data_IF_283951349149
#
_entry.id   IF_283951349149
#
_cell.length_a   1.000
_cell.length_b   1.000
_cell.length_c   1.000
_cell.angle_alpha   90.00
_cell.angle_beta   90.00
_cell.angle_gamma   90.00
#
_symmetry.space_group_name_H-M   'P 1'
#
loop_
_entity.id
_entity.type
_entity.pdbx_description
1 polymer ?
#
# COMPACT_ATOMS: atom_id res chain seq x y z
N UNK A 1 4.60 -13.82 16.27
CA UNK A 1 3.55 -13.00 15.83
C UNK A 1 2.63 -13.33 15.89
N UNK A 2 1.40 -12.54 16.01
CA UNK A 2 -0.06 -12.81 16.68
C UNK A 2 -0.71 -12.31 15.06
N UNK A 3 -1.24 -13.40 13.80
CA UNK A 3 -1.54 -12.93 13.09
C UNK A 3 -3.07 -13.33 13.15
N UNK A 4 -4.14 -13.66 14.44
CA UNK A 4 -5.58 -13.97 14.37
C UNK A 4 -6.37 -13.23 13.60
N UNK A 5 -6.03 -12.00 14.08
CA UNK A 5 -6.69 -10.52 13.77
C UNK A 5 -6.85 -10.87 12.32
N UNK A 6 -6.03 -11.11 11.42
CA UNK A 6 -5.41 -10.92 10.04
C UNK A 6 -6.76 -12.13 9.47
N UNK A 7 -6.24 -13.05 10.42
CA UNK A 7 -7.01 -14.79 9.49
C UNK A 7 -8.22 -14.26 9.55
N UNK A 8 -9.25 -14.49 10.91
CA UNK A 8 -10.41 -13.53 10.62
C UNK A 8 -10.95 -12.78 9.65
N UNK A 9 -10.41 -11.56 9.36
CA UNK A 9 -10.36 -10.29 8.67
C UNK A 9 -10.15 -11.04 7.21
N UNK A 10 -9.60 -11.60 6.73
CA UNK A 10 -9.16 -12.49 5.79
C UNK A 10 -10.88 -13.51 5.28
N UNK A 11 -11.11 -14.22 6.21
CA UNK A 11 -12.38 -15.20 5.94
C UNK A 11 -13.20 -14.66 5.90
N UNK A 12 -13.33 -13.45 6.92
CA UNK A 12 -14.56 -12.56 6.55
C UNK A 12 -14.70 -11.53 4.96
N UNK A 13 -13.35 -11.14 4.72
CA UNK A 13 -13.86 -10.76 3.13
C UNK A 13 -13.80 -12.25 2.04
N UNK A 14 -12.88 -13.25 2.70
CA UNK A 14 -12.89 -14.26 1.08
C UNK A 14 -13.65 -15.37 1.49
N UNK A 15 -14.61 -15.07 2.78
CA UNK A 15 -15.30 -16.93 2.89
C UNK A 15 -14.25 -18.26 2.94
N UNK A 16 -12.83 -18.33 2.21
CA UNK A 16 -12.00 -18.88 3.12
C UNK A 16 -11.15 -18.64 4.07
N UNK A 17 -10.18 -19.93 4.64
CA UNK A 17 -9.33 -19.57 5.81
C UNK A 17 -7.88 -19.56 5.18
N UNK A 18 -6.49 -18.75 4.88
CA UNK A 18 -5.45 -18.64 4.86
C UNK A 18 -4.70 -20.20 5.03
N UNK A 19 -4.62 -20.75 3.76
CA UNK A 19 -3.87 -22.15 4.45
C UNK A 19 -2.31 -21.73 4.34
N UNK A 20 -1.53 -20.71 3.68
CA UNK A 20 -0.15 -20.17 3.72
C UNK A 20 -0.11 -18.65 4.23
N UNK A 21 0.68 -18.06 4.98
CA UNK A 21 0.47 -16.90 5.69
C UNK A 21 2.02 -16.72 5.80
N UNK A 22 2.71 -16.24 4.70
CA UNK A 22 4.63 -15.26 4.84
C UNK A 22 4.47 -13.93 5.19
N UNK A 23 5.42 -13.99 6.27
CA UNK A 23 5.67 -12.65 6.65
C UNK A 23 6.83 -11.84 4.83
N UNK A 24 6.37 -10.77 5.00
CA UNK A 24 7.31 -9.80 4.07
C UNK A 24 8.38 -8.86 4.86
N UNK A 25 9.21 -8.51 4.25
CA UNK A 25 9.97 -7.74 5.24
C UNK A 25 9.68 -6.28 4.89
N UNK A 26 9.33 -5.61 5.60
CA UNK A 26 8.89 -4.13 5.27
C UNK A 26 10.47 -2.95 5.61
N UNK A 27 10.95 -2.43 4.70
CA UNK A 27 11.51 -1.63 4.85
C UNK A 27 11.72 0.22 5.30
N UNK A 28 11.97 -0.34 6.36
CA UNK A 28 11.52 1.34 7.42
C UNK A 28 9.89 1.64 7.54
N UNK A 29 9.00 0.72 7.93
CA UNK A 29 7.95 1.06 8.07
C UNK A 29 7.88 -0.26 9.53
N UNK A 30 6.77 0.53 10.54
CA UNK A 30 6.62 -0.07 11.67
C UNK A 30 5.26 -0.76 11.51
N UNK A 31 4.81 -1.20 10.33
CA UNK A 31 4.09 -1.78 10.19
C UNK A 31 4.75 -3.30 9.35
N UNK A 32 3.63 -4.77 10.05
CA UNK A 32 4.00 -5.83 9.53
C UNK A 32 3.21 -6.34 8.57
N UNK A 33 3.87 -7.05 7.31
CA UNK A 33 3.00 -7.14 6.05
C UNK A 33 3.08 -8.62 6.36
N UNK A 34 2.18 -9.58 5.97
CA UNK A 34 2.20 -10.73 5.76
C UNK A 34 1.70 -11.16 4.24
N UNK A 35 1.75 -11.96 3.18
CA UNK A 35 1.03 -12.27 2.56
C UNK A 35 -0.26 -13.87 2.50
N UNK A 36 -0.95 -13.46 2.38
CA UNK A 36 -2.18 -14.36 2.66
C UNK A 36 -2.66 -14.94 1.75
N UNK A 37 -2.16 -16.70 1.24
CA UNK A 37 -3.03 -16.99 0.36
C UNK A 37 -4.36 -18.59 0.80
N UNK A 38 -4.76 -18.29 0.37
CA UNK A 38 -6.08 -19.49 0.31
C UNK A 38 -6.14 -20.20 -1.54
N UNK A 39 -7.22 -21.15 -1.04
CA UNK A 39 -7.12 -21.91 -2.42
C UNK A 39 -7.41 -20.73 -4.04
N UNK A 40 -8.28 -19.75 -3.18
CA UNK A 40 -8.65 -19.13 -4.77
C UNK A 40 -8.38 -17.49 -4.51
N UNK A 41 -7.44 -16.99 -3.47
CA UNK A 41 -7.42 -15.87 -2.83
C UNK A 41 -6.24 -15.67 -2.35
N UNK A 42 -5.25 -14.37 -2.98
CA UNK A 42 -4.31 -13.91 -2.47
C UNK A 42 -4.47 -12.65 -1.95
N UNK A 43 -3.97 -12.01 -0.49
CA UNK A 43 -4.12 -11.06 -0.30
C UNK A 43 -2.70 -10.34 0.71
N UNK A 44 -2.16 -9.23 0.60
CA UNK A 44 -1.66 -9.04 1.74
C UNK A 44 -2.16 -8.12 3.04
N UNK A 45 -2.25 -8.82 4.34
CA UNK A 45 -2.75 -8.77 5.56
C UNK A 45 -1.73 -7.62 6.17
N UNK A 46 -2.14 -6.87 6.98
CA UNK A 46 -1.51 -5.22 7.10
C UNK A 46 -1.67 -5.15 9.00
N UNK A 47 -0.71 -5.90 9.83
CA UNK A 47 -0.86 -5.40 11.02
C UNK A 47 -0.01 -3.36 11.21
N UNK A 48 -1.44 -2.88 11.69
CA UNK A 48 -0.16 -1.46 11.53
C UNK A 48 -0.31 -1.44 13.20
N UNK A 49 0.47 0.41 13.56
CA UNK A 49 0.64 0.33 14.62
C UNK A 49 -0.65 1.86 15.29
N UNK A 50 -1.14 1.90 14.25
CA UNK A 50 -2.12 3.10 14.68
C UNK A 50 -3.44 3.33 14.03
N UNK A 51 -4.75 2.86 14.50
CA UNK A 51 -5.75 2.97 13.92
C UNK A 51 -6.50 4.48 13.31
N UNK A 52 -5.92 5.18 13.75
CA UNK A 52 -5.88 6.68 12.82
C UNK A 52 -5.01 6.64 11.34
N UNK A 53 -3.58 5.90 11.82
CA UNK A 53 -3.25 6.18 9.83
C UNK A 53 -3.29 5.18 9.34
N UNK A 54 -4.02 3.96 9.88
CA UNK A 54 -4.59 3.05 9.12
C UNK A 54 -6.07 3.00 8.46
N UNK A 55 -6.90 4.07 8.85
CA UNK A 55 -8.49 4.70 8.31
C UNK A 55 -8.06 5.78 7.48
N UNK A 56 -7.09 6.68 7.66
CA UNK A 56 -6.16 7.99 6.73
C UNK A 56 -6.00 6.94 5.48
N UNK A 57 -5.08 5.80 5.43
CA UNK A 57 -4.42 5.13 4.30
C UNK A 57 -5.55 4.18 3.56
N UNK A 58 -6.61 3.68 4.26
CA UNK A 58 -7.61 3.50 3.26
C UNK A 58 -8.57 4.29 2.61
N UNK A 59 -8.81 5.18 3.65
CA UNK A 59 -9.57 6.58 2.80
C UNK A 59 -9.13 6.76 1.70
N UNK A 60 -7.39 7.29 1.61
CA UNK A 60 -6.68 8.26 0.75
C UNK A 60 -6.45 6.67 -0.89
N UNK A 61 -6.71 5.12 -0.21
CA UNK A 61 -6.69 4.07 -1.33
C UNK A 61 -7.86 4.17 -1.58
N UNK A 62 -9.11 4.27 -1.55
CA UNK A 62 -10.29 4.29 -1.87
C UNK A 62 -10.92 5.59 -2.66
N UNK A 63 -10.45 6.65 -2.31
CA UNK A 63 -10.45 8.07 -3.03
C UNK A 63 -9.62 8.00 -4.46
N UNK A 64 -8.28 7.40 -4.59
CA UNK A 64 -7.14 7.53 -5.45
C UNK A 64 -7.75 6.57 -6.25
N UNK A 65 -8.25 5.27 -5.88
CA UNK A 65 -8.98 4.40 -6.95
C UNK A 65 -10.29 5.17 -8.02
N UNK A 66 -10.96 5.92 -6.90
CA UNK A 66 -12.05 6.35 -7.72
C UNK A 66 -11.92 7.46 -8.98
N UNK A 67 -10.44 7.78 -8.56
CA UNK A 67 -9.98 9.12 -9.35
C UNK A 67 -8.95 8.48 -10.30
N UNK A 68 -9.23 7.15 -10.54
CA UNK A 68 -8.47 6.54 -11.52
C UNK A 68 -7.01 6.28 -11.60
N UNK A 69 -6.71 6.38 -10.21
CA UNK A 69 -4.58 5.89 -9.76
C UNK A 69 -4.23 4.78 -9.57
N UNK A 70 -3.46 4.21 -9.88
CA UNK A 70 -2.67 2.89 -10.13
C UNK A 70 -2.16 3.06 -8.35
N UNK A 71 -3.30 2.54 -7.36
CA UNK A 71 -2.73 2.02 -6.19
C UNK A 71 -3.36 1.04 -5.31
N UNK A 72 -3.37 0.19 -4.69
CA UNK A 72 -3.34 -0.86 -3.95
C UNK A 72 -4.83 -1.14 -3.63
N UNK A 73 -5.51 -1.63 -3.68
CA UNK A 73 -7.21 -2.04 -3.21
C UNK A 73 -6.81 -2.22 -1.98
N UNK A 74 -7.69 -1.67 -1.19
CA UNK A 74 -8.20 -2.15 -0.06
C UNK A 74 -9.19 -3.25 0.49
N UNK A 75 -9.56 -4.56 0.59
CA UNK A 75 -10.63 -4.96 0.93
C UNK A 75 -11.31 -5.16 1.77
N UNK A 76 -10.58 -5.18 2.97
CA UNK A 76 -10.97 -4.84 4.46
C UNK A 76 -10.43 -4.25 5.59
N UNK A 77 -10.99 -3.48 6.27
CA UNK A 77 -10.35 -2.83 7.56
C UNK A 77 -11.01 -3.35 8.92
N UNK A 78 -10.46 -4.12 9.43
CA UNK A 78 -10.94 -4.81 10.98
C UNK A 78 -11.56 -3.32 12.08
N UNK A 79 -12.57 -3.68 12.79
CA UNK A 79 -13.51 -2.83 13.49
C UNK A 79 -12.41 -1.67 14.28
N UNK A 80 -11.62 -2.54 14.89
CA UNK A 80 -10.34 -1.70 15.78
C UNK A 80 -9.91 -1.10 14.99
N UNK A 81 -9.52 -0.95 13.48
CA UNK A 81 -8.50 0.05 12.59
C UNK A 81 -7.63 -0.67 13.22
N UNK A 82 -6.89 -1.61 13.64
CA UNK A 82 -5.51 -2.22 13.59
C UNK A 82 -5.17 -2.54 12.65
N UNK A 83 -6.21 -3.49 11.71
CA UNK A 83 -5.78 -5.02 10.58
C UNK A 83 -6.26 -3.93 9.08
N UNK A 84 -5.97 -4.67 8.50
CA UNK A 84 -6.47 -3.85 7.06
C UNK A 84 -5.84 -5.24 5.93
N UNK A 85 -6.90 -5.62 5.14
CA UNK A 85 -5.99 -6.65 3.55
C UNK A 85 -6.38 -5.74 2.72
N UNK A 86 -5.03 -5.60 2.07
CA UNK A 86 -4.47 -4.84 0.09
C UNK A 86 -4.43 -6.06 -0.99
N UNK A 87 -4.62 -5.33 -1.56
CA UNK A 87 -4.12 -5.97 -2.93
C UNK A 87 -2.50 -6.41 -2.88
N UNK A 88 -2.64 -7.96 -3.99
CA UNK A 88 -0.71 -8.16 -3.75
C UNK A 88 -0.67 -7.08 -5.18
N UNK A 89 0.45 -6.32 -5.20
CA UNK A 89 1.13 -5.93 -6.49
C UNK A 89 2.33 -7.04 -6.36
N UNK A 90 2.66 -8.20 -6.19
CA UNK A 90 3.70 -8.57 -6.49
C UNK A 90 5.06 -8.61 -5.43
N UNK A 91 6.08 -8.90 -6.48
CA UNK A 91 7.36 -8.93 -5.50
C UNK A 91 8.51 -8.00 -6.38
N UNK A 92 7.95 -7.53 -7.49
CA UNK A 92 8.81 -6.61 -8.42
C UNK A 92 8.74 -5.31 -7.95
N UNK A 93 9.87 -4.24 -7.35
CA UNK A 93 10.20 -3.05 -6.96
C UNK A 93 10.97 -2.44 -8.53
N UNK A 94 10.53 -1.28 -8.40
CA UNK A 94 11.09 -0.11 -9.40
C UNK A 94 12.35 -0.33 -9.11
N UNK A 95 12.53 -0.35 -7.89
CA UNK A 95 14.01 -0.26 -7.29
C UNK A 95 15.05 -1.38 -7.57
N UNK A 96 14.34 -2.78 -7.73
CA UNK A 96 14.87 -3.79 -8.32
C UNK A 96 14.95 -3.86 -9.40
N UNK A 97 13.77 -3.49 -10.28
CA UNK A 97 13.72 -3.68 -12.07
C UNK A 97 15.12 -2.55 -12.50
N UNK A 98 15.29 -1.85 -11.76
CA UNK A 98 16.74 -0.62 -11.93
C UNK A 98 17.58 -1.16 -11.43
N UNK A 99 18.26 -2.34 -10.83
CA UNK A 99 19.51 -2.44 -10.16
C UNK A 99 20.10 -2.87 -11.01
N UNK A 100 20.26 -3.43 -12.27
CA UNK A 100 21.11 -3.93 -13.02
C UNK A 100 21.69 -2.41 -13.83
N UNK A 101 21.11 -1.73 -14.39
CA UNK A 101 21.17 -0.37 -14.64
C UNK A 101 22.09 0.54 -13.36
N UNK A 102 21.38 0.45 -12.53
CA UNK A 102 22.17 1.22 -11.42
C UNK A 102 23.78 1.01 -11.02
N UNK A 103 23.66 -0.60 -11.15
CA UNK A 103 24.97 -0.82 -10.91
C UNK A 103 26.17 -0.43 -11.75
N UNK A 104 25.92 -1.14 -13.40
CA UNK A 104 26.11 -0.25 -14.51
C UNK A 104 27.02 1.07 -14.54
N UNK A 105 26.02 2.24 -14.08
CA UNK A 105 25.76 2.90 -14.85
C UNK A 105 24.79 3.49 -16.17
N UNK A 106 25.08 2.11 -17.03
CA UNK A 106 23.83 2.39 -18.20
C UNK A 106 22.24 2.19 -18.23
N UNK A 107 21.97 2.86 -18.68
CA UNK A 107 20.44 3.15 -18.66
C UNK A 107 19.86 2.46 -20.50
N UNK A 108 19.23 1.25 -20.30
CA UNK A 108 18.20 0.86 -21.61
C UNK A 108 17.23 1.60 -22.16
N UNK A 109 16.71 1.11 -22.92
CA UNK A 109 15.19 1.44 -23.25
C UNK A 109 14.29 1.10 -22.42
N UNK A 110 14.43 -0.06 -21.71
CA UNK A 110 13.46 -0.95 -20.75
C UNK A 110 13.49 -0.21 -19.27
N UNK A 111 14.48 0.79 -18.93
CA UNK A 111 14.65 1.36 -17.77
C UNK A 111 13.88 2.82 -17.46
N UNK A 112 14.59 3.36 -19.19
CA UNK A 112 14.05 4.57 -19.23
C UNK A 112 12.45 4.54 -19.35
N UNK A 113 11.92 3.24 -19.99
CA UNK A 113 10.56 3.45 -20.03
C UNK A 113 10.00 3.24 -18.81
N UNK A 114 10.19 2.68 -17.81
CA UNK A 114 9.97 2.65 -16.33
C UNK A 114 10.01 3.35 -15.80
N UNK A 115 11.30 4.21 -15.64
CA UNK A 115 11.09 5.56 -15.33
C UNK A 115 10.85 6.73 -15.56
N UNK A 116 10.23 6.70 -16.59
CA UNK A 116 9.50 7.93 -17.57
C UNK A 116 7.72 7.51 -16.94
N UNK A 117 7.09 6.32 -16.88
CA UNK A 117 5.87 5.80 -16.43
C UNK A 117 6.12 6.32 -15.08
N UNK A 118 6.80 6.26 -14.19
CA UNK A 118 6.56 6.58 -13.05
C UNK A 118 6.73 8.12 -12.76
N UNK A 119 7.70 8.70 -13.87
CA UNK A 119 7.36 10.01 -13.73
C UNK A 119 6.22 11.15 -14.01
N UNK A 120 5.50 10.37 -15.40
CA UNK A 120 4.48 10.78 -15.53
C UNK A 120 3.23 10.65 -14.99
N UNK A 121 3.50 9.79 -13.70
CA UNK A 121 2.36 9.68 -12.81
C UNK A 121 2.20 10.60 -11.46
N UNK A 122 3.29 11.02 -11.51
CA UNK A 122 3.41 12.47 -10.15
C UNK A 122 2.68 13.16 -10.96
N UNK A 123 2.66 14.13 -11.64
CA UNK A 123 1.46 15.25 -11.92
C UNK A 123 -0.10 14.70 -11.82
N UNK A 124 -0.27 13.41 -12.18
CA UNK A 124 -1.83 12.66 -11.65
C UNK A 124 -1.72 12.46 -10.41
N UNK A 125 -1.81 12.33 -9.56
CA UNK A 125 -1.37 12.11 -8.31
C UNK A 125 -1.30 13.37 -7.33
N UNK A 126 -0.87 14.45 -8.26
CA UNK A 126 -0.39 15.60 -7.34
C UNK A 126 -1.63 16.37 -7.82
N UNK A 127 -2.49 16.29 -9.11
CA UNK A 127 -3.35 17.25 -9.76
C UNK A 127 -4.98 16.22 -9.34
N UNK A 128 -4.66 15.21 -9.94
CA UNK A 128 -6.33 14.63 -9.72
C UNK A 128 -6.52 14.07 -8.53
N UNK A 129 -5.34 13.64 -7.83
CA UNK A 129 -5.43 12.97 -6.50
C UNK A 129 -6.09 13.96 -5.26
N UNK A 130 -5.83 15.59 -5.65
CA UNK A 130 -5.93 16.35 -4.33
C UNK A 130 -7.69 17.08 -4.71
N UNK A 131 -7.85 17.13 -5.84
CA UNK A 131 -9.45 17.42 -6.59
C UNK A 131 -10.06 18.00 -5.36
N UNK A 132 -10.96 16.70 -5.06
CA UNK A 132 -12.08 16.69 -3.62
C UNK A 132 -11.16 15.87 -2.25
N UNK A 133 -10.14 16.29 -1.93
CA UNK A 133 -9.42 15.26 -0.93
C UNK A 133 -9.65 15.96 0.26
N UNK A 134 -10.28 14.98 1.05
CA UNK A 134 -10.50 15.46 2.32
C UNK A 134 -9.28 15.48 3.29
N UNK A 135 -8.34 16.99 3.49
CA UNK A 135 -7.33 16.68 4.18
C UNK A 135 -7.29 16.53 5.29
N UNK A 136 -8.27 16.65 6.22
CA UNK A 136 -8.68 15.94 7.54
C UNK A 136 -8.66 14.90 8.23
N UNK A 137 -9.09 14.26 6.74
CA UNK A 137 -8.41 12.74 7.19
C UNK A 137 -7.64 11.86 6.72
N UNK A 138 -6.36 13.02 6.54
CA UNK A 138 -5.09 12.68 6.42
C UNK A 138 -4.83 12.34 7.68
N UNK A 139 -3.56 11.89 7.69
CA UNK A 139 -2.76 11.49 9.06
C UNK A 139 -1.10 11.49 8.69
N UNK A 140 -0.41 12.47 9.86
CA UNK A 140 -0.93 13.09 10.90
C UNK A 140 -1.25 14.26 11.09
N UNK A 141 -1.31 14.94 10.04
CA UNK A 141 -1.79 16.28 10.00
C UNK A 141 -2.54 16.56 8.47
N UNK A 142 -3.60 17.43 8.12
CA UNK A 142 -3.86 17.89 6.96
C UNK A 142 -2.85 18.90 6.27
N UNK A 143 -1.96 19.04 7.12
CA UNK A 143 -0.98 19.89 5.75
C UNK A 143 0.65 19.52 6.40
N UNK A 144 1.83 19.85 5.21
CA UNK A 144 2.89 19.76 5.59
C UNK A 144 3.60 20.92 6.06
N UNK A 145 3.58 21.48 7.13
CA UNK A 145 4.39 22.79 7.46
C UNK A 145 4.86 22.65 8.61
N UNK A 146 5.77 23.81 9.24
CA UNK A 146 6.80 24.06 9.72
C UNK A 146 6.43 23.22 11.27
N UNK A 147 5.60 23.07 11.28
CA UNK A 147 4.98 21.89 13.02
C UNK A 147 5.07 20.88 12.69
N UNK A 148 4.96 19.91 11.74
CA UNK A 148 5.16 18.82 11.67
C UNK A 148 6.68 18.37 11.07
N UNK A 149 7.44 18.88 11.12
CA UNK A 149 8.79 18.68 10.95
C UNK A 149 9.95 19.21 11.68
N UNK A 150 9.63 19.71 13.27
CA UNK A 150 10.13 19.89 14.36
C UNK A 150 8.84 19.39 15.19
#
# INVERSE_FOLDING_TARGET
MDTSGLTELFLSDTGERPGEIVALSAAGSNRQYFRMKSMHYIRIGVNGTSAEENRAFVYMSEYFIRQGLPVPRVYALSDDGMCYLQEDLGDCLLFDGLAAARRSGCFGAAEYSLLHKTITLLPDIQFKGVKELDFNRCYPLPEFNRRSVF
#
